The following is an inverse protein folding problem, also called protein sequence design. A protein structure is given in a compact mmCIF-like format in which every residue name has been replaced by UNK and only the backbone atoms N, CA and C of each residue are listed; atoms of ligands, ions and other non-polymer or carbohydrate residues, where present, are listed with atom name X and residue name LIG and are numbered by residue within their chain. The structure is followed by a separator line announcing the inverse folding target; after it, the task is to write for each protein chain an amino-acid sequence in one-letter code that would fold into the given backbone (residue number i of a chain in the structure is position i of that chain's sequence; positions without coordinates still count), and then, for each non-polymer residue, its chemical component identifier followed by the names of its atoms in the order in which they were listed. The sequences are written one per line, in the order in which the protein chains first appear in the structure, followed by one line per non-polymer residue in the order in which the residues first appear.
data_IF_855714167133
#
_entry.id   IF_855714167133
#
_cell.length_a   1.000
_cell.length_b   1.000
_cell.length_c   1.000
_cell.angle_alpha   90.00
_cell.angle_beta   90.00
_cell.angle_gamma   90.00
#
_symmetry.space_group_name_H-M   'P 1'
#
loop_
_entity.id
_entity.type
_entity.pdbx_description
1 polymer ?
#
# COMPACT_ATOMS: atom_id res chain seq x y z
N UNK A 1 -33.45 37.15 37.75
CA UNK A 1 -32.53 35.90 37.52
C UNK A 1 -31.74 35.71 36.77
N UNK A 2 -30.49 35.95 36.24
CA UNK A 2 -29.35 35.59 35.54
C UNK A 2 -29.03 34.26 35.52
N UNK A 3 -29.42 33.36 33.63
CA UNK A 3 -28.74 31.99 34.02
C UNK A 3 -27.87 32.44 32.59
N UNK A 4 -26.44 32.41 32.60
CA UNK A 4 -25.94 32.27 31.80
C UNK A 4 -25.68 30.88 30.86
N UNK A 5 -25.72 30.57 29.61
CA UNK A 5 -25.83 29.80 28.46
C UNK A 5 -24.96 30.15 28.24
N UNK A 6 -23.59 29.22 28.58
CA UNK A 6 -22.09 28.96 28.05
C UNK A 6 -22.85 28.03 26.54
N UNK A 7 -22.36 28.62 25.82
CA UNK A 7 -21.97 27.82 24.51
C UNK A 7 -20.24 27.89 24.60
N UNK A 8 -20.39 26.06 25.20
CA UNK A 8 -18.87 25.41 24.80
C UNK A 8 -18.95 25.00 23.29
N UNK A 9 -17.64 25.59 22.75
CA UNK A 9 -17.57 25.38 21.06
C UNK A 9 -16.99 23.72 20.98
N UNK A 10 -17.06 22.82 20.61
CA UNK A 10 -16.51 22.16 19.71
C UNK A 10 -15.79 21.84 18.69
N UNK A 11 -14.60 22.44 18.05
CA UNK A 11 -14.26 22.79 17.17
C UNK A 11 -13.77 21.11 16.44
N UNK A 12 -14.09 20.63 15.36
CA UNK A 12 -13.60 19.51 14.98
C UNK A 12 -12.55 20.21 13.82
N UNK A 13 -11.34 20.23 14.76
CA UNK A 13 -10.03 20.28 13.88
C UNK A 13 -9.84 19.15 12.95
N UNK A 14 -9.53 19.50 11.97
CA UNK A 14 -8.78 18.09 10.84
C UNK A 14 -7.06 17.85 11.60
N UNK A 15 -7.79 16.76 12.46
CA UNK A 15 -5.75 16.27 12.89
C UNK A 15 -5.85 15.76 11.27
N UNK A 16 -4.77 16.02 10.43
CA UNK A 16 -3.91 15.41 9.56
C UNK A 16 -2.75 15.08 9.94
N UNK A 17 -2.65 14.24 10.91
CA UNK A 17 -1.58 13.11 11.14
C UNK A 17 -0.97 13.08 10.32
N UNK A 18 0.01 13.45 8.99
CA UNK A 18 1.41 13.54 8.76
C UNK A 18 2.46 14.01 9.55
N UNK A 19 2.80 12.95 10.34
CA UNK A 19 4.36 13.26 11.06
C UNK A 19 4.73 12.13 12.01
N UNK A 20 5.53 11.17 11.74
CA UNK A 20 6.10 10.00 11.93
C UNK A 20 6.95 9.07 11.02
N UNK A 21 7.65 10.00 10.30
CA UNK A 21 8.90 8.57 9.18
C UNK A 21 9.46 9.18 10.91
N UNK A 22 9.90 8.35 11.61
CA UNK A 22 11.09 7.87 12.48
C UNK A 22 12.29 7.89 11.58
N UNK A 23 12.64 9.01 11.61
CA UNK A 23 14.48 9.95 11.32
C UNK A 23 14.49 8.77 12.76
N UNK A 24 15.83 7.74 12.30
CA UNK A 24 16.51 7.44 13.63
C UNK A 24 17.11 8.36 13.85
N UNK A 25 17.67 8.37 15.08
CA UNK A 25 18.50 9.65 15.89
C UNK A 25 19.73 9.59 15.17
N UNK A 26 20.45 10.18 14.08
CA UNK A 26 22.19 10.02 14.85
C UNK A 26 22.31 10.71 15.85
N UNK A 27 22.69 9.44 16.60
CA UNK A 27 23.79 10.03 17.51
C UNK A 27 24.45 11.26 16.77
N UNK A 28 24.87 12.20 17.27
CA UNK A 28 25.74 13.24 17.23
C UNK A 28 26.82 12.93 18.28
N UNK A 29 27.92 12.46 18.21
CA UNK A 29 29.24 12.04 18.90
C UNK A 29 29.60 13.30 18.64
N UNK A 30 29.37 13.90 19.82
CA UNK A 30 30.56 15.65 19.74
C UNK A 30 31.54 15.32 20.54
N UNK A 31 32.72 14.89 19.85
CA UNK A 31 34.27 15.02 20.35
C UNK A 31 34.38 16.08 20.06
N UNK A 32 34.59 17.09 21.28
CA UNK A 32 35.42 18.16 21.39
C UNK A 32 36.74 17.94 21.42
N UNK A 33 37.54 19.25 20.74
CA UNK A 33 38.84 18.61 19.92
C UNK A 33 39.65 19.04 21.38
N UNK A 34 40.79 17.79 20.97
CA UNK A 34 42.27 18.16 21.37
C UNK A 34 42.93 16.88 20.97
N UNK A 35 43.58 16.23 19.63
CA UNK A 35 44.38 15.31 20.10
C UNK A 35 44.74 15.64 18.27
N UNK A 36 46.42 15.40 18.53
CA UNK A 36 47.43 15.79 17.56
C UNK A 36 46.83 15.04 15.98
N UNK A 37 46.90 15.16 14.97
CA UNK A 37 46.58 14.75 13.43
C UNK A 37 46.99 13.77 13.56
N UNK A 38 46.88 12.16 13.59
CA UNK A 38 47.09 11.23 13.04
C UNK A 38 45.83 11.25 11.52
N UNK A 39 46.71 11.66 10.14
CA UNK A 39 46.03 11.21 9.05
C UNK A 39 45.65 10.08 8.97
N UNK A 40 44.61 8.95 8.88
CA UNK A 40 43.87 7.98 8.38
C UNK A 40 42.90 8.63 7.83
N UNK A 41 42.81 8.92 6.33
CA UNK A 41 41.86 8.69 5.33
C UNK A 41 41.19 8.08 5.91
N UNK A 42 39.42 8.62 6.35
CA UNK A 42 38.63 7.84 6.53
C UNK A 42 37.98 7.75 4.97
N UNK A 43 38.30 6.61 4.08
CA UNK A 43 38.18 6.62 3.10
C UNK A 43 36.32 6.61 3.15
N UNK A 44 35.70 7.36 3.34
CA UNK A 44 34.38 7.05 3.34
C UNK A 44 33.75 6.38 1.60
N UNK A 45 33.15 5.40 1.88
CA UNK A 45 32.59 4.35 1.12
C UNK A 45 31.85 4.74 -0.19
N UNK A 46 32.08 4.01 -1.24
CA UNK A 46 31.99 5.34 -2.22
C UNK A 46 29.87 5.37 -2.64
N UNK A 47 29.74 5.95 -3.19
CA UNK A 47 27.94 5.90 -3.28
C UNK A 47 27.56 4.70 -3.59
N UNK A 48 28.01 4.17 -4.42
CA UNK A 48 27.32 2.82 -4.97
C UNK A 48 27.63 1.89 -4.15
N UNK A 49 28.57 1.58 -3.08
CA UNK A 49 28.87 0.86 -2.31
C UNK A 49 27.59 0.55 -1.37
N UNK A 50 27.17 1.67 -0.50
CA UNK A 50 26.33 1.92 0.16
C UNK A 50 25.11 1.64 -0.62
N UNK A 51 24.48 2.32 -1.95
CA UNK A 51 23.25 1.34 -2.14
C UNK A 51 23.07 0.16 -2.76
N UNK A 52 24.28 -0.42 -2.85
CA UNK A 52 23.90 -1.64 -2.97
C UNK A 52 23.81 -2.58 -1.81
N UNK A 53 24.94 -2.08 -0.64
CA UNK A 53 24.96 -2.42 0.54
C UNK A 53 23.23 -2.48 1.23
N UNK A 54 22.52 -1.39 0.60
CA UNK A 54 21.08 -1.15 0.96
C UNK A 54 20.37 -2.20 -0.04
N UNK A 55 20.55 -2.31 -1.16
CA UNK A 55 20.19 -3.90 -1.93
C UNK A 55 19.92 -4.41 -1.47
N UNK A 56 20.67 -5.37 -0.95
CA UNK A 56 21.53 -6.37 -0.37
C UNK A 56 20.59 -6.72 0.87
N UNK A 57 20.65 -5.72 2.16
CA UNK A 57 19.99 -5.52 3.45
C UNK A 57 18.45 -5.75 2.88
N UNK A 58 17.91 -5.34 1.77
CA UNK A 58 16.49 -5.42 1.55
C UNK A 58 15.93 -6.70 1.02
N UNK A 59 16.73 -7.18 0.40
CA UNK A 59 16.48 -8.67 -0.41
C UNK A 59 17.19 -10.11 0.91
N UNK A 60 17.76 -9.66 1.54
CA UNK A 60 18.18 -10.33 2.68
C UNK A 60 16.81 -10.22 3.53
N UNK A 61 16.25 -8.93 4.06
CA UNK A 61 15.23 -8.80 4.37
C UNK A 61 13.83 -9.76 4.00
N UNK A 62 13.85 -9.62 2.54
CA UNK A 62 12.61 -10.20 1.70
C UNK A 62 12.80 -11.68 2.23
N UNK A 63 14.33 -12.36 2.01
CA UNK A 63 14.64 -13.56 2.18
C UNK A 63 14.50 -14.47 3.51
N UNK A 64 14.60 -13.48 4.80
CA UNK A 64 14.51 -13.46 6.31
C UNK A 64 12.89 -13.77 6.57
N UNK A 65 11.55 -13.33 5.92
CA UNK A 65 10.32 -12.92 5.35
C UNK A 65 10.00 -13.81 4.48
N UNK A 66 10.60 -14.85 4.03
CA UNK A 66 10.34 -15.87 2.81
C UNK A 66 9.74 -16.98 3.29
N UNK A 67 9.28 -17.50 4.42
CA UNK A 67 8.29 -18.83 4.91
C UNK A 67 7.28 -19.26 3.57
N UNK A 68 7.72 -20.84 3.43
CA UNK A 68 6.97 -21.21 2.38
C UNK A 68 7.64 -20.83 1.18
N UNK A 69 8.50 -20.52 0.40
CA UNK A 69 8.62 -19.97 -0.47
C UNK A 69 8.07 -19.13 -1.39
N UNK A 70 7.07 -17.88 -0.29
CA UNK A 70 6.38 -17.11 -0.68
C UNK A 70 6.89 -15.56 -1.20
N UNK A 71 7.96 -15.68 -1.77
CA UNK A 71 8.48 -14.68 -2.14
C UNK A 71 9.82 -14.92 -3.34
N UNK A 72 9.73 -16.25 -4.07
CA UNK A 72 11.08 -16.70 -4.43
C UNK A 72 11.12 -16.22 -5.83
N UNK A 73 10.10 -15.52 -6.36
CA UNK A 73 10.28 -15.06 -7.92
C UNK A 73 10.48 -13.62 -7.77
N UNK A 74 10.10 -13.05 -6.58
CA UNK A 74 10.37 -11.47 -6.15
C UNK A 74 11.85 -11.37 -5.96
N UNK A 75 12.54 -12.45 -5.04
CA UNK A 75 13.78 -12.36 -4.82
C UNK A 75 15.13 -12.93 -5.95
N UNK A 76 14.04 -13.88 -6.84
CA UNK A 76 14.84 -13.99 -8.01
C UNK A 76 15.20 -12.72 -9.16
N UNK A 77 13.87 -11.60 -9.27
CA UNK A 77 14.22 -10.60 -10.10
C UNK A 77 15.09 -9.62 -9.12
N UNK A 78 15.14 -9.45 -7.73
CA UNK A 78 16.14 -8.60 -6.88
C UNK A 78 17.42 -9.30 -7.28
N UNK A 79 17.38 -10.62 -7.37
CA UNK A 79 19.03 -11.27 -7.28
C UNK A 79 19.35 -10.49 -8.92
N UNK A 80 18.34 -10.67 -9.82
CA UNK A 80 19.07 -10.17 -11.44
C UNK A 80 19.05 -9.16 -11.60
N UNK A 81 18.72 -8.38 -10.72
CA UNK A 81 19.22 -6.85 -10.81
C UNK A 81 20.19 -6.43 -10.23
N UNK A 82 20.82 -7.04 -9.34
CA UNK A 82 21.44 -6.69 -8.12
C UNK A 82 22.82 -7.12 -9.45
N UNK A 83 22.79 -8.54 -9.68
CA UNK A 83 23.99 -9.01 -10.50
C UNK A 83 24.22 -8.19 -11.76
N UNK A 84 22.67 -7.64 -12.09
CA UNK A 84 23.35 -6.69 -13.61
C UNK A 84 23.83 -5.13 -12.80
N UNK A 85 23.77 -5.00 -11.73
CA UNK A 85 24.36 -3.65 -11.06
C UNK A 85 25.83 -4.05 -10.75
N UNK A 86 26.24 -5.24 -10.26
CA UNK A 86 27.37 -5.23 -10.13
C UNK A 86 28.13 -5.50 -11.45
N UNK A 87 27.72 -6.80 -12.25
CA UNK A 87 28.52 -6.48 -13.20
C UNK A 87 29.01 -5.43 -14.11
N UNK A 88 28.20 -4.32 -14.20
CA UNK A 88 27.97 -3.09 -14.51
C UNK A 88 29.33 -2.13 -14.04
N UNK A 89 29.81 -2.43 -12.36
CA UNK A 89 30.20 -1.48 -12.13
C UNK A 89 31.74 -2.41 -12.43
N UNK A 90 31.90 -3.38 -11.74
CA UNK A 90 33.20 -4.07 -12.13
C UNK A 90 33.87 -3.87 -13.53
N UNK A 91 33.19 -3.81 -14.32
CA UNK A 91 33.71 -3.47 -16.18
C UNK A 91 33.84 -1.91 -16.15
N UNK A 92 33.15 -0.89 -15.03
CA UNK A 92 33.68 0.66 -15.33
C UNK A 92 34.24 1.03 -14.23
N UNK A 93 34.83 0.18 -13.25
CA UNK A 93 35.04 0.95 -11.77
C UNK A 93 35.60 1.67 -11.93
N UNK A 94 36.89 2.43 -13.16
CA UNK A 94 37.65 3.17 -12.96
C UNK A 94 36.91 4.56 -13.82
N UNK A 95 35.72 4.64 -14.29
CA UNK A 95 34.82 5.88 -14.74
C UNK A 95 34.03 5.90 -13.74
N UNK A 96 34.45 7.36 -13.11
CA UNK A 96 34.12 7.79 -12.12
C UNK A 96 32.57 8.70 -12.49
N UNK A 97 32.01 9.03 -13.16
CA UNK A 97 30.95 9.87 -14.05
C UNK A 97 30.29 8.65 -14.20
N UNK A 98 30.56 7.33 -15.02
CA UNK A 98 29.74 6.33 -15.30
C UNK A 98 29.14 5.67 -13.61
N UNK A 99 30.06 5.21 -12.59
CA UNK A 99 30.02 4.97 -11.71
C UNK A 99 28.64 5.61 -11.08
N UNK A 100 29.02 7.11 -10.91
CA UNK A 100 28.19 7.71 -10.20
C UNK A 100 26.55 7.73 -10.71
N UNK A 101 26.92 7.64 -12.16
CA UNK A 101 25.05 7.67 -12.44
C UNK A 101 24.86 6.05 -12.64
N UNK A 102 25.47 4.83 -11.97
CA UNK A 102 25.10 3.68 -12.03
C UNK A 102 24.65 4.01 -10.38
N UNK A 103 25.20 4.51 -9.43
CA UNK A 103 24.60 4.75 -8.17
C UNK A 103 23.24 5.36 -8.02
N UNK A 104 23.08 6.38 -8.95
CA UNK A 104 21.89 7.30 -9.10
C UNK A 104 20.80 6.10 -9.70
N UNK A 105 20.48 5.32 -10.83
CA UNK A 105 20.08 3.96 -10.92
C UNK A 105 19.69 2.87 -9.86
N UNK A 106 20.98 2.51 -9.35
CA UNK A 106 20.38 1.86 -8.02
C UNK A 106 19.73 2.23 -7.14
N UNK A 107 19.55 3.78 -6.46
CA UNK A 107 19.50 4.51 -5.95
C UNK A 107 17.81 4.83 -6.60
N UNK A 108 17.27 4.90 -7.93
CA UNK A 108 16.18 5.30 -8.59
C UNK A 108 15.42 3.66 -8.26
N UNK A 109 15.72 2.50 -8.77
CA UNK A 109 15.37 1.53 -7.86
C UNK A 109 14.75 0.87 -6.47
N UNK A 110 15.83 1.34 -5.84
CA UNK A 110 15.71 1.56 -4.83
C UNK A 110 14.17 1.84 -4.35
N UNK A 111 13.85 3.12 -4.29
CA UNK A 111 13.16 4.23 -4.06
C UNK A 111 11.87 3.93 -5.25
N UNK A 112 12.14 3.60 -6.31
CA UNK A 112 10.77 3.29 -7.20
C UNK A 112 10.32 2.44 -7.02
N UNK A 113 10.78 1.00 -6.89
CA UNK A 113 10.62 -0.31 -6.96
C UNK A 113 10.42 -0.87 -5.62
N UNK A 114 11.34 -1.20 -4.95
CA UNK A 114 11.79 -1.68 -3.69
C UNK A 114 10.97 -1.60 -2.64
N UNK A 115 11.10 -0.29 -2.34
CA UNK A 115 10.91 0.23 -1.15
C UNK A 115 8.99 0.34 -1.39
N UNK A 116 8.55 0.49 -2.75
CA UNK A 116 6.80 -0.01 -2.86
C UNK A 116 6.31 -1.03 -2.52
N UNK A 117 7.46 -2.26 -2.89
CA UNK A 117 7.26 -3.87 -2.60
C UNK A 117 7.14 -4.03 -1.08
N UNK A 118 8.24 -3.50 -0.42
CA UNK A 118 8.61 -3.71 1.27
C UNK A 118 7.01 -3.23 1.67
N UNK A 119 6.48 -1.81 1.13
CA UNK A 119 5.09 -1.76 1.82
C UNK A 119 4.16 -2.26 1.59
N UNK A 120 4.10 -3.12 0.63
CA UNK A 120 2.49 -3.42 -0.57
C UNK A 120 2.46 -5.14 0.54
N UNK A 121 4.04 -5.68 0.76
CA UNK A 121 4.24 -6.71 1.29
C UNK A 121 3.82 -6.55 2.68
N UNK A 122 4.41 -5.47 3.65
CA UNK A 122 4.29 -5.48 4.99
C UNK A 122 2.59 -4.57 5.68
N UNK A 123 1.85 -4.24 4.37
CA UNK A 123 -0.08 -3.99 4.05
C UNK A 123 -0.56 -5.29 3.90
N UNK A 124 -0.17 -5.84 3.45
CA UNK A 124 -0.90 -7.54 3.09
C UNK A 124 -0.79 -8.58 4.69
N UNK A 125 0.43 -8.07 4.99
CA UNK A 125 1.04 -9.20 6.20
C UNK A 125 -0.16 -8.33 7.22
N UNK A 126 -0.28 -7.14 7.85
CA UNK A 126 -1.48 -6.61 8.25
C UNK A 126 -2.37 -6.47 8.05
N UNK A 127 -3.17 -6.66 7.12
CA UNK A 127 -4.64 -7.12 6.59
C UNK A 127 -4.72 -8.69 7.06
N UNK A 128 -3.95 -9.45 6.51
CA UNK A 128 -3.93 -10.63 6.72
C UNK A 128 -4.34 -10.89 8.49
N UNK A 129 -3.58 -10.41 9.14
CA UNK A 129 -3.52 -10.15 10.55
C UNK A 129 -4.84 -9.28 11.51
N UNK A 130 -5.49 -8.92 10.41
CA UNK A 130 -6.20 -7.93 10.83
C UNK A 130 -7.97 -8.82 10.77
N UNK A 131 -7.54 -9.06 9.65
CA UNK A 131 -9.05 -10.47 8.79
C UNK A 131 -8.95 -11.73 10.05
N UNK A 132 -7.46 -11.87 10.46
CA UNK A 132 -7.91 -13.27 11.05
C UNK A 132 -8.36 -12.73 12.74
N UNK A 133 -8.19 -11.70 12.68
CA UNK A 133 -8.76 -11.30 14.46
C UNK A 133 -10.05 -10.67 14.43
N UNK A 134 -10.54 -10.40 13.11
CA UNK A 134 -12.06 -10.37 12.96
C UNK A 134 -13.37 -11.10 13.43
N UNK A 135 -14.00 -10.26 14.34
CA UNK A 135 -15.28 -11.20 14.43
C UNK A 135 -16.39 -11.00 13.19
N UNK A 136 -16.35 -11.96 12.81
CA UNK A 136 -17.62 -12.39 11.78
C UNK A 136 -19.07 -12.62 11.93
N UNK A 137 -19.31 -12.68 13.47
CA UNK A 137 -20.54 -13.63 13.54
C UNK A 137 -21.76 -12.85 13.03
N UNK A 138 -21.65 -11.23 13.21
CA UNK A 138 -22.70 -10.26 12.36
C UNK A 138 -22.30 -10.00 11.54
N UNK A 139 -21.20 -10.23 10.15
CA UNK A 139 -21.17 -9.83 8.66
C UNK A 139 -22.36 -10.44 7.85
N UNK A 140 -22.44 -10.15 7.02
CA UNK A 140 -23.49 -10.48 5.95
C UNK A 140 -22.59 -11.41 5.00
N UNK A 141 -23.71 -12.69 5.17
CA UNK A 141 -23.12 -13.72 4.61
C UNK A 141 -22.27 -13.86 3.29
N UNK A 142 -22.48 -12.60 2.59
CA UNK A 142 -22.22 -13.01 0.93
C UNK A 142 -20.72 -11.77 1.51
N UNK A 143 -20.54 -10.90 2.17
CA UNK A 143 -19.47 -10.15 2.39
C UNK A 143 -18.41 -10.99 3.28
N UNK A 144 -18.96 -12.14 4.22
CA UNK A 144 -18.13 -13.09 5.31
C UNK A 144 -17.55 -13.83 3.87
N UNK A 145 -17.97 -14.47 2.95
CA UNK A 145 -17.53 -15.39 2.00
C UNK A 145 -16.20 -14.66 0.99
N UNK A 146 -16.93 -13.13 0.50
CA UNK A 146 -15.99 -12.66 -0.12
C UNK A 146 -14.46 -12.25 1.07
N UNK A 147 -14.82 -12.27 2.36
CA UNK A 147 -13.89 -11.99 2.75
C UNK A 147 -13.07 -12.72 2.93
N UNK A 148 -13.32 -14.36 3.09
CA UNK A 148 -12.78 -15.28 3.10
C UNK A 148 -12.04 -15.91 2.04
N UNK A 149 -12.38 -15.68 1.22
CA UNK A 149 -12.21 -15.60 -0.58
C UNK A 149 -10.85 -14.66 -0.55
N UNK A 150 -10.78 -13.32 -0.38
CA UNK A 150 -9.87 -12.73 -0.90
C UNK A 150 -8.91 -13.09 0.17
N UNK A 151 -8.82 -13.52 1.62
CA UNK A 151 -8.54 -13.71 2.69
C UNK A 151 -7.43 -15.14 1.70
N UNK A 152 -8.07 -16.05 1.43
CA UNK A 152 -7.25 -17.30 0.65
C UNK A 152 -6.39 -16.95 0.09
N UNK A 153 -7.04 -16.30 -1.32
CA UNK A 153 -6.51 -15.22 -2.14
C UNK A 153 -4.89 -14.83 -2.05
N UNK A 154 -5.25 -13.88 -1.07
CA UNK A 154 -4.21 -13.03 -0.38
C UNK A 154 -2.75 -13.88 0.14
N UNK A 155 -3.01 -15.03 0.68
CA UNK A 155 -2.32 -15.64 1.43
C UNK A 155 -1.55 -16.54 0.34
N UNK A 156 -2.21 -17.08 -0.62
CA UNK A 156 -1.56 -17.70 -1.95
C UNK A 156 -0.88 -16.35 -3.00
N UNK A 157 -1.30 -15.36 -3.11
CA UNK A 157 -0.93 -14.60 -3.86
C UNK A 157 0.66 -14.11 -3.38
N UNK A 158 0.99 -15.22 -2.17
CA UNK A 158 2.16 -14.80 -1.91
C UNK A 158 3.60 -15.33 -3.00
N UNK A 159 3.95 -14.37 -3.37
CA UNK A 159 5.79 -13.89 -4.28
C UNK A 159 5.72 -15.43 -5.33
N UNK A 160 4.98 -15.98 -5.36
CA UNK A 160 5.16 -16.99 -6.62
C UNK A 160 4.36 -16.13 -8.02
N UNK A 161 3.71 -15.06 -7.87
CA UNK A 161 3.14 -14.01 -8.55
C UNK A 161 3.74 -13.01 -8.90
N UNK A 162 3.84 -12.06 -9.93
CA UNK A 162 3.90 -11.07 -10.64
C UNK A 162 3.53 -9.76 -9.35
N UNK A 163 4.32 -8.32 -9.03
CA UNK A 163 4.27 -7.11 -8.67
C UNK A 163 3.16 -6.94 -8.20
N UNK A 164 2.56 -6.73 -9.76
CA UNK A 164 1.00 -5.95 -9.89
C UNK A 164 0.50 -6.77 -8.99
N UNK A 165 0.28 -8.40 -8.62
CA UNK A 165 -0.84 -9.61 -8.22
C UNK A 165 -0.67 -9.30 -6.94
N UNK A 166 0.73 -8.58 -5.74
CA UNK A 166 0.77 -8.74 -5.02
C UNK A 166 -0.18 -6.78 -4.40
N UNK A 167 -0.01 -6.62 -5.49
CA UNK A 167 -0.53 -4.68 -5.54
C UNK A 167 -2.50 -5.24 -5.66
N UNK A 168 -2.41 -5.46 -6.37
CA UNK A 168 -4.02 -6.42 -6.52
C UNK A 168 -4.40 -6.96 -5.22
N UNK A 169 -3.91 -8.05 -4.87
CA UNK A 169 -4.39 -8.66 -3.50
C UNK A 169 -4.03 -7.60 -2.28
N UNK A 170 -3.56 -6.68 -2.29
CA UNK A 170 -3.91 -5.91 -0.90
C UNK A 170 -5.16 -5.45 -1.11
N UNK A 171 -5.40 -4.63 -2.61
CA UNK A 171 -6.48 -3.73 -2.72
C UNK A 171 -7.71 -4.53 -2.83
N UNK A 172 -8.08 -6.00 -3.27
CA UNK A 172 -9.01 -6.57 -2.82
C UNK A 172 -9.41 -6.72 -1.42
N UNK A 173 -8.43 -7.68 -1.00
CA UNK A 173 -8.53 -7.54 0.60
C UNK A 173 -8.61 -6.75 1.15
N UNK A 174 -8.28 -5.43 0.73
CA UNK A 174 -8.69 -4.79 1.61
C UNK A 174 -10.08 -3.91 1.71
N UNK A 175 -10.59 -3.79 0.45
CA UNK A 175 -12.10 -3.84 -0.06
C UNK A 175 -13.28 -4.88 0.78
N UNK A 176 -12.77 -6.19 0.46
CA UNK A 176 -13.35 -6.80 1.07
C UNK A 176 -13.45 -6.40 2.87
N UNK A 177 -12.26 -6.57 3.48
CA UNK A 177 -12.42 -6.17 4.72
C UNK A 177 -13.19 -5.07 4.65
N UNK A 178 -13.19 -3.50 4.22
CA UNK A 178 -13.98 -2.38 4.17
C UNK A 178 -15.57 -2.89 4.07
N UNK A 179 -16.18 -3.79 3.10
CA UNK A 179 -17.52 -4.03 3.32
C UNK A 179 -17.59 -4.99 4.47
N UNK A 180 -16.50 -5.55 5.12
CA UNK A 180 -17.21 -6.67 6.26
C UNK A 180 -17.23 -5.56 7.98
N UNK A 181 -16.10 -4.64 7.46
CA UNK A 181 -16.01 -4.00 8.96
C UNK A 181 -17.66 -2.61 8.96
N UNK A 182 -18.07 -2.48 7.38
CA UNK A 182 -19.46 -1.68 7.11
C UNK A 182 -20.71 -2.29 7.66
N UNK A 183 -20.68 -3.45 7.50
CA UNK A 183 -21.84 -4.50 7.29
C UNK A 183 -22.61 -4.02 8.86
N UNK A 184 -22.23 -3.64 9.53
CA UNK A 184 -23.62 -2.99 10.99
C UNK A 184 -23.48 -1.52 11.01
N UNK A 185 -22.75 -0.84 10.20
CA UNK A 185 -22.15 0.53 10.62
C UNK A 185 -22.86 1.75 9.01
N UNK A 186 -24.27 2.15 9.28
CA UNK A 186 -24.77 2.79 7.71
C UNK A 186 -24.03 3.62 7.41
N UNK A 187 -23.38 4.70 8.39
CA UNK A 187 -22.87 5.75 8.00
C UNK A 187 -21.62 5.16 7.14
N UNK A 188 -20.51 4.27 7.69
CA UNK A 188 -19.64 3.43 7.30
C UNK A 188 -19.86 2.98 5.42
N UNK A 189 -20.87 2.28 5.54
CA UNK A 189 -21.72 1.60 4.37
C UNK A 189 -21.66 3.08 3.47
N UNK A 190 -22.66 4.25 4.21
CA UNK A 190 -22.38 5.00 2.84
C UNK A 190 -21.61 5.94 2.04
N UNK A 191 -20.21 6.08 3.42
CA UNK A 191 -18.96 6.35 3.11
C UNK A 191 -18.57 5.20 1.69
N UNK A 192 -18.53 4.35 1.88
CA UNK A 192 -18.19 3.53 1.12
C UNK A 192 -18.85 3.87 -0.17
N UNK A 193 -19.95 3.34 -0.31
CA UNK A 193 -20.84 3.57 -1.45
C UNK A 193 -20.63 4.95 -2.12
N UNK A 194 -21.04 6.23 -1.33
CA UNK A 194 -20.05 7.34 -1.60
C UNK A 194 -18.54 7.40 -2.88
N UNK A 195 -17.60 6.77 -1.79
CA UNK A 195 -16.16 6.43 -2.59
C UNK A 195 -16.05 5.48 -4.10
N UNK A 196 -16.97 4.62 -3.59
CA UNK A 196 -17.56 3.77 -4.94
C UNK A 196 -17.97 4.63 -6.12
N UNK A 197 -19.09 5.19 -5.52
CA UNK A 197 -19.47 6.37 -6.88
C UNK A 197 -18.52 6.95 -7.52
N UNK A 198 -17.27 8.05 -6.42
CA UNK A 198 -16.27 8.52 -7.24
C UNK A 198 -15.45 7.72 -8.22
N UNK A 199 -14.96 6.48 -7.29
CA UNK A 199 -14.28 6.33 -8.41
C UNK A 199 -14.66 5.20 -9.70
N UNK A 200 -16.07 4.89 -9.53
CA UNK A 200 -16.16 4.68 -10.81
C UNK A 200 -16.37 5.68 -12.11
N UNK A 201 -17.14 7.06 -11.56
CA UNK A 201 -17.37 8.36 -12.50
C UNK A 201 -15.85 8.35 -12.75
N UNK A 202 -14.98 8.46 -12.24
CA UNK A 202 -13.48 8.52 -12.81
C UNK A 202 -13.07 7.31 -13.50
N UNK A 203 -13.71 6.45 -13.82
CA UNK A 203 -13.02 5.30 -14.35
C UNK A 203 -13.76 5.17 -15.42
N UNK A 204 -15.07 6.33 -16.00
CA UNK A 204 -15.51 5.82 -17.33
C UNK A 204 -14.78 6.42 -18.46
N UNK A 205 -13.78 7.34 -18.42
CA UNK A 205 -13.05 8.06 -19.14
C UNK A 205 -11.68 6.81 -20.14
N UNK A 206 -11.36 5.53 -18.92
CA UNK A 206 -10.94 4.72 -19.23
C UNK A 206 -11.09 3.35 -20.20
N UNK A 207 -12.67 3.26 -20.12
CA UNK A 207 -13.27 2.23 -20.44
C UNK A 207 -13.56 2.59 -22.28
N UNK A 208 -13.27 0.98 -22.71
CA UNK A 208 -13.45 1.29 -24.20
C UNK A 208 -14.51 0.94 -24.77
N UNK A 209 -15.21 0.10 -24.52
CA UNK A 209 -16.63 0.08 -24.88
C UNK A 209 -18.17 0.69 -24.80
N UNK A 210 -19.05 1.19 -25.44
CA UNK A 210 -20.39 1.48 -24.92
C UNK A 210 -21.10 0.92 -24.37
N UNK A 211 -20.81 -0.44 -24.45
CA UNK A 211 -21.45 -1.54 -23.31
C UNK A 211 -21.15 -1.43 -21.91
N UNK A 212 -19.51 -1.39 -21.74
CA UNK A 212 -19.17 -1.31 -20.31
C UNK A 212 -19.16 -0.25 -19.66
N UNK A 213 -19.18 1.09 -20.67
CA UNK A 213 -19.74 2.50 -20.34
C UNK A 213 -21.70 2.85 -19.30
N UNK A 214 -22.49 1.88 -20.56
CA UNK A 214 -23.36 1.72 -20.43
C UNK A 214 -24.01 0.77 -19.02
N UNK A 215 -22.76 0.37 -18.59
CA UNK A 215 -23.12 -0.85 -17.35
C UNK A 215 -22.81 0.10 -16.54
N UNK A 216 -22.10 0.49 -16.21
CA UNK A 216 -21.36 1.32 -15.17
C UNK A 216 -22.19 2.98 -15.08
N UNK A 217 -23.02 3.34 -16.23
CA UNK A 217 -23.37 4.36 -15.67
C UNK A 217 -24.78 3.65 -15.34
N UNK A 218 -25.50 2.57 -15.21
CA UNK A 218 -26.86 2.26 -15.01
C UNK A 218 -26.28 1.58 -13.48
N UNK A 219 -25.61 1.49 -13.19
CA UNK A 219 -24.76 0.79 -11.67
C UNK A 219 -24.75 2.39 -10.70
N UNK A 220 -24.07 3.15 -11.53
CA UNK A 220 -24.06 5.04 -11.05
C UNK A 220 -25.30 4.90 -10.86
N UNK A 221 -26.57 5.10 -11.43
CA UNK A 221 -28.10 5.81 -11.27
C UNK A 221 -28.41 5.07 -10.52
N UNK A 222 -28.78 3.58 -10.28
CA UNK A 222 -28.81 2.93 -9.05
C UNK A 222 -28.53 3.04 -7.57
N UNK A 223 -27.26 3.19 -7.55
CA UNK A 223 -26.12 3.98 -6.54
C UNK A 223 -26.93 4.88 -6.09
N UNK A 224 -26.69 6.38 -6.74
CA UNK A 224 -26.89 7.72 -6.78
C UNK A 224 -28.52 7.68 -5.92
N UNK A 225 -29.54 6.86 -6.50
CA UNK A 225 -31.18 6.46 -6.01
C UNK A 225 -30.82 6.22 -4.43
N UNK A 226 -29.69 5.18 -3.96
CA UNK A 226 -30.30 4.46 -2.54
C UNK A 226 -29.22 5.42 -1.89
N UNK A 227 -28.19 6.77 -2.21
CA UNK A 227 -27.65 7.55 -1.50
C UNK A 227 -28.86 8.23 -1.33
N UNK A 228 -29.64 8.93 -1.80
CA UNK A 228 -30.94 9.77 -1.80
C UNK A 228 -31.67 9.11 -1.13
N UNK A 229 -31.84 8.16 -0.87
CA UNK A 229 -33.04 7.49 -0.02
C UNK A 229 -32.59 7.17 1.43
N UNK A 230 -32.67 7.66 2.29
CA UNK A 230 -31.97 7.59 3.82
C UNK A 230 -33.32 6.34 4.08
N UNK A 231 -33.65 5.72 3.78
CA UNK A 231 -34.84 4.70 4.29
C UNK A 231 -34.36 3.36 4.03
N UNK A 232 -33.37 3.21 2.75
CA UNK A 232 -32.57 2.04 2.31
C UNK A 232 -31.61 1.65 3.74
N UNK A 233 -31.47 0.23 4.10
CA UNK A 233 -31.17 -0.76 4.52
C UNK A 233 -29.57 -0.73 4.13
N UNK A 234 -28.56 -1.14 5.13
CA UNK A 234 -27.54 -1.15 5.26
C UNK A 234 -27.00 -2.66 3.86
N UNK A 235 -27.73 -3.68 3.84
CA UNK A 235 -27.49 -4.40 2.64
C UNK A 235 -27.67 -4.05 1.49
N UNK A 236 -28.52 -3.11 1.34
CA UNK A 236 -28.83 -2.61 -0.15
C UNK A 236 -27.77 -1.72 -0.40
N UNK A 237 -27.62 -1.06 0.34
CA UNK A 237 -26.45 0.11 0.53
C UNK A 237 -24.96 -0.72 0.11
N UNK A 238 -24.37 -2.22 0.56
CA UNK A 238 -23.62 -2.30 0.46
C UNK A 238 -23.50 -3.55 -1.35
N UNK A 239 -24.38 -3.88 -1.07
CA UNK A 239 -24.55 -4.64 -2.49
C UNK A 239 -24.76 -3.74 -3.64
N UNK A 240 -25.29 -2.31 -3.53
CA UNK A 240 -25.14 -1.47 -4.68
C UNK A 240 -23.43 -1.04 -5.09
N UNK A 241 -22.39 -0.76 -3.74
CA UNK A 241 -21.05 -0.61 -3.55
C UNK A 241 -20.58 -1.69 -4.41
N UNK A 242 -20.83 -2.91 -4.11
CA UNK A 242 -20.24 -3.88 -4.91
C UNK A 242 -20.60 -3.89 -6.16
N UNK A 243 -22.01 -3.84 -6.72
CA UNK A 243 -22.20 -3.86 -8.13
C UNK A 243 -21.44 -2.85 -8.61
N UNK A 244 -21.15 -1.46 -8.19
CA UNK A 244 -20.20 -0.49 -8.73
C UNK A 244 -19.05 -0.76 -8.78
N UNK A 245 -18.52 -1.84 -8.32
CA UNK A 245 -17.07 -1.98 -7.93
C UNK A 245 -16.30 -2.75 -9.21
N UNK A 246 -17.75 -3.97 -9.34
CA UNK A 246 -17.70 -4.64 -10.91
C UNK A 246 -17.51 -4.36 -11.68
N UNK A 247 -18.71 -3.54 -11.80
CA UNK A 247 -18.45 -2.96 -13.42
C UNK A 247 -16.90 -1.87 -13.55
N UNK A 248 -16.70 -1.18 -12.46
CA UNK A 248 -15.45 -0.66 -12.69
C UNK A 248 -14.42 -0.78 -12.98
N UNK A 249 -14.08 -2.27 -13.50
CA UNK A 249 -13.07 -3.33 -13.30
C UNK A 249 -13.41 -4.38 -14.94
N UNK A 250 -14.63 -4.05 -15.20
CA UNK A 250 -14.71 -4.26 -16.69
C UNK A 250 -14.72 -3.46 -17.95
#
# INVERSE_FOLDING_TARGET
MKTKNKKMTLSFGIFLGLSALATLPMTMISFKSNQKKRTSSIVLPNKFDIQMSLLNAKIENFSRMNDDHKFDLLLSELNEKKTKFTNQYEANRNDSEFVEKLSNEVSDYLTKEVNHWEAYIHRLDILIREVEKLDLSNVLPWAKDELHEQLKKAKEVTGKKPKLVIQEAVNDLDDAMNYAKSSLERSKAMMLLELKILLAEASIQFLKTAEAIDKLNNAISEAKSIKTDNTKEILEILKAAKLLQVASKA
#
